data_IF_672328108635
#
_entry.id   IF_672328108635
#
_cell.length_a   1.000
_cell.length_b   1.000
_cell.length_c   1.000
_cell.angle_alpha   90.00
_cell.angle_beta   90.00
_cell.angle_gamma   90.00
#
_symmetry.space_group_name_H-M   'P 1'
#
loop_
_entity.id
_entity.type
_entity.pdbx_description
1 polymer ?
#
# COMPACT_ATOMS: atom_id res chain seq x y z
N UNK A 1 -24.26 18.61 12.05
CA UNK A 1 -24.10 18.76 10.72
C UNK A 1 -23.00 17.56 10.44
N UNK A 2 -23.10 16.84 9.74
CA UNK A 2 -21.70 16.40 8.91
C UNK A 2 -21.29 17.12 8.02
N UNK A 3 -20.15 17.71 8.25
CA UNK A 3 -18.97 18.30 7.60
C UNK A 3 -19.28 17.66 6.20
N UNK A 4 -19.76 18.62 4.92
CA UNK A 4 -19.68 17.24 3.38
C UNK A 4 -18.21 17.33 3.22
N UNK A 5 -18.05 16.18 3.36
CA UNK A 5 -16.53 15.74 3.18
C UNK A 5 -16.51 15.81 1.61
N UNK A 6 -15.46 17.21 1.31
CA UNK A 6 -14.88 17.44 -0.02
C UNK A 6 -14.30 16.63 -0.75
N UNK A 7 -14.51 15.32 -0.66
CA UNK A 7 -14.03 14.28 -1.51
C UNK A 7 -13.70 15.38 -2.93
N UNK A 8 -12.21 15.21 -2.97
CA UNK A 8 -11.08 15.51 -3.97
C UNK A 8 -11.30 14.16 -4.99
N UNK A 9 -11.43 14.72 -6.77
CA UNK A 9 -11.47 13.45 -7.08
C UNK A 9 -10.24 12.24 -6.80
N UNK A 10 -10.33 11.10 -7.09
CA UNK A 10 -9.70 10.52 -6.73
C UNK A 10 -8.61 9.83 -7.64
N UNK A 11 -7.28 9.18 -7.47
CA UNK A 11 -6.61 8.55 -8.05
C UNK A 11 -6.19 7.00 -8.04
N UNK A 12 -6.52 6.39 -9.08
CA UNK A 12 -6.44 5.20 -9.42
C UNK A 12 -4.57 4.72 -9.36
N UNK A 13 -4.46 3.65 -8.57
CA UNK A 13 -3.27 3.76 -8.56
C UNK A 13 -3.13 2.35 -9.37
N UNK A 14 -2.20 2.22 -10.36
CA UNK A 14 -2.02 0.63 -11.28
C UNK A 14 -0.90 -0.04 -10.66
N UNK A 15 -0.08 0.25 -9.75
CA UNK A 15 0.87 -0.70 -9.03
C UNK A 15 0.33 -1.59 -8.06
N UNK A 16 -0.54 -0.89 -7.52
CA UNK A 16 -1.19 -1.35 -6.00
C UNK A 16 -3.10 -1.93 -6.89
N UNK A 17 -3.21 -1.59 -7.83
CA UNK A 17 -4.45 -2.04 -8.77
C UNK A 17 -5.81 -1.38 -7.24
N UNK A 18 -5.56 -0.36 -7.06
CA UNK A 18 -6.98 0.50 -6.24
C UNK A 18 -6.33 2.15 -6.55
N UNK A 19 -7.78 2.37 -6.22
CA UNK A 19 -7.91 4.15 -5.99
C UNK A 19 -8.12 4.49 -4.60
N UNK A 20 -7.86 5.99 -4.48
CA UNK A 20 -7.35 6.73 -3.45
C UNK A 20 -8.00 8.01 -3.53
N UNK A 21 -8.51 7.96 -2.92
CA UNK A 21 -9.19 9.51 -1.95
C UNK A 21 -8.68 10.10 -0.94
N UNK A 22 -8.51 11.36 -1.31
CA UNK A 22 -8.03 12.11 0.31
C UNK A 22 -9.30 12.57 0.47
N UNK A 23 -9.54 12.52 1.77
CA UNK A 23 -10.95 13.04 2.35
C UNK A 23 -10.04 14.40 3.36
N UNK A 24 -9.31 14.06 3.84
CA UNK A 24 -8.35 15.37 4.28
C UNK A 24 -7.25 15.57 4.87
N UNK A 25 -7.02 16.43 5.67
CA UNK A 25 -5.53 16.41 6.70
C UNK A 25 -5.60 17.44 7.88
N UNK A 26 -5.90 16.96 9.17
CA UNK A 26 -5.85 17.48 10.23
C UNK A 26 -4.69 18.47 10.71
N UNK A 27 -5.08 19.58 11.78
CA UNK A 27 -3.63 20.47 12.20
C UNK A 27 -2.24 19.93 12.49
N UNK A 28 -2.74 18.64 13.29
CA UNK A 28 -1.33 17.76 13.34
C UNK A 28 -0.77 17.00 11.97
N UNK A 29 -0.98 17.46 11.02
CA UNK A 29 -0.62 17.20 9.78
C UNK A 29 -0.83 15.20 9.46
N UNK A 30 -1.87 14.59 10.44
CA UNK A 30 -2.55 13.36 9.39
C UNK A 30 -3.46 13.83 8.46
N UNK A 31 -3.00 12.83 7.71
CA UNK A 31 -4.26 12.54 6.79
C UNK A 31 -5.17 11.69 6.54
N UNK A 32 -6.80 11.68 6.29
CA UNK A 32 -7.35 10.93 6.11
C UNK A 32 -7.78 10.37 4.76
N UNK A 33 -7.60 9.29 4.02
CA UNK A 33 -7.93 8.74 3.26
C UNK A 33 -8.34 7.32 3.25
N UNK A 34 -9.38 7.62 1.78
CA UNK A 34 -10.35 5.94 1.16
C UNK A 34 -9.44 5.31 0.20
N UNK A 35 -9.17 3.93 0.43
CA UNK A 35 -8.40 2.74 -0.34
C UNK A 35 -9.58 1.82 -0.84
N UNK A 36 -9.79 1.91 -2.26
CA UNK A 36 -10.34 0.89 -2.76
C UNK A 36 -10.30 0.15 -3.90
N UNK A 37 -10.55 -0.87 -3.16
CA UNK A 37 -9.68 -2.47 -4.18
C UNK A 37 -11.27 -2.54 -5.08
N UNK A 38 -11.47 -2.33 -6.20
CA UNK A 38 -12.85 -2.82 -6.85
C UNK A 38 -12.70 -4.55 -7.59
N UNK A 39 -13.85 -5.20 -7.13
CA UNK A 39 -13.75 -6.65 -7.39
C UNK A 39 -13.17 -6.77 -9.08
N UNK A 40 -12.51 -8.00 -9.55
CA UNK A 40 -12.33 -7.87 -11.25
C UNK A 40 -11.52 -6.44 -11.64
N UNK A 41 -11.14 -5.35 -11.26
CA UNK A 41 -10.89 -4.50 -11.89
C UNK A 41 -8.83 -4.25 -12.14
N UNK A 42 -8.49 -5.24 -11.45
CA UNK A 42 -7.01 -5.53 -10.85
C UNK A 42 -6.45 -5.60 -12.02
N UNK A 43 -5.83 -4.80 -12.90
CA UNK A 43 -4.85 -5.16 -13.90
C UNK A 43 -3.86 -5.96 -13.07
N UNK A 44 -3.38 -7.07 -13.32
CA UNK A 44 -2.66 -7.12 -13.01
C UNK A 44 -0.79 -6.10 -13.38
N UNK A 45 -0.32 -5.49 -12.24
CA UNK A 45 0.72 -5.08 -12.76
C UNK A 45 1.90 -5.79 -13.02
N UNK A 46 2.72 -5.48 -14.02
CA UNK A 46 3.88 -6.46 -14.49
C UNK A 46 4.73 -6.65 -12.85
N UNK A 47 4.59 -5.92 -11.85
CA UNK A 47 4.89 -5.42 -10.76
C UNK A 47 4.40 -6.62 -9.57
N UNK A 48 3.47 -6.83 -9.87
CA UNK A 48 2.83 -7.94 -8.38
C UNK A 48 2.71 -6.69 -7.24
N UNK A 49 1.85 -7.21 -6.21
CA UNK A 49 2.01 -7.12 -4.83
C UNK A 49 2.78 -7.04 -4.53
N UNK A 50 4.12 -6.28 -3.81
CA UNK A 50 5.35 -5.98 -3.02
C UNK A 50 5.00 -5.96 -1.90
N UNK A 51 6.29 -6.67 -1.04
CA UNK A 51 6.73 -5.69 -0.17
C UNK A 51 7.06 -4.58 -0.14
N UNK A 52 6.65 -3.57 0.97
CA UNK A 52 7.19 -2.08 0.99
C UNK A 52 6.75 -2.24 2.89
N UNK A 53 7.25 -0.89 2.65
CA UNK A 53 7.66 -0.15 4.08
C UNK A 53 6.76 1.19 4.02
N UNK A 54 6.40 2.24 4.81
CA UNK A 54 6.06 3.58 4.84
C UNK A 54 6.97 3.95 5.76
N UNK A 55 7.27 5.71 5.30
CA UNK A 55 7.65 6.79 6.13
C UNK A 55 6.33 7.07 7.08
N UNK A 56 5.69 6.35 7.20
CA UNK A 56 4.45 7.39 8.60
C UNK A 56 4.18 5.99 9.07
N UNK A 57 3.16 6.19 10.22
CA UNK A 57 2.80 4.81 10.75
C UNK A 57 1.18 5.16 9.75
N UNK A 58 0.65 4.17 9.28
CA UNK A 58 -0.96 4.41 9.32
C UNK A 58 -1.64 3.30 9.42
N UNK A 59 -3.06 3.88 9.53
CA UNK A 59 -3.67 2.72 10.36
C UNK A 59 -4.99 2.87 9.76
N UNK A 60 -5.87 1.56 9.68
CA UNK A 60 -6.84 1.30 8.26
C UNK A 60 -7.60 0.54 8.75
N UNK A 61 -8.68 1.14 9.39
CA UNK A 61 -10.52 0.49 8.94
C UNK A 61 -11.04 -0.16 8.08
N UNK A 62 -11.08 -1.24 7.78
CA UNK A 62 -11.63 -1.85 7.23
C UNK A 62 -13.08 -2.00 6.74
N UNK A 63 -13.54 -1.45 5.72
CA UNK A 63 -15.06 -0.77 5.97
C UNK A 63 -15.70 -1.93 4.89
N UNK A 64 -15.36 -2.65 3.52
CA UNK A 64 -15.80 -3.32 3.11
C UNK A 64 -15.02 -4.63 2.49
N UNK A 65 -14.90 -6.01 2.52
CA UNK A 65 -14.05 -7.31 2.49
C UNK A 65 -13.32 -7.63 3.12
N UNK A 66 -12.43 -8.41 3.27
CA UNK A 66 -11.58 -8.92 3.86
C UNK A 66 -10.21 -8.94 3.15
N UNK A 67 -8.83 -8.82 3.77
CA UNK A 67 -7.79 -8.89 3.01
C UNK A 67 -6.39 -9.86 3.88
N UNK A 68 -5.55 -9.90 3.54
CA UNK A 68 -4.30 -10.61 4.34
C UNK A 68 -3.39 -9.76 4.14
N UNK A 69 -2.73 -9.30 5.13
CA UNK A 69 -1.26 -8.52 5.53
C UNK A 69 -0.17 -9.88 5.88
N UNK A 70 1.01 -9.47 5.27
CA UNK A 70 2.00 -10.44 5.92
C UNK A 70 3.28 -9.19 6.32
N UNK A 71 3.65 -9.45 7.34
CA UNK A 71 4.54 -8.75 8.59
C UNK A 71 5.86 -9.57 7.84
N UNK A 72 7.04 -8.96 7.31
CA UNK A 72 8.27 -9.24 7.04
C UNK A 72 9.08 -8.37 8.18
N UNK A 73 10.58 -9.64 8.37
CA UNK A 73 11.59 -8.76 9.41
C UNK A 73 12.51 -8.93 7.68
N UNK A 74 13.16 -7.73 7.11
CA UNK A 74 13.88 -7.18 6.37
C UNK A 74 15.67 -6.86 6.60
N UNK A 75 16.46 -7.51 6.21
CA UNK A 75 17.71 -6.90 6.30
C UNK A 75 18.57 -7.26 5.36
N UNK A 76 19.29 -6.14 5.20
CA UNK A 76 20.33 -5.99 4.10
C UNK A 76 21.19 -7.40 3.92
N UNK A 77 21.17 -7.74 3.13
CA UNK A 77 21.59 -9.23 2.64
C UNK A 77 23.03 -9.45 2.45
N UNK A 78 23.76 -9.27 3.61
CA UNK A 78 24.78 -9.96 3.97
C UNK A 78 24.46 -10.60 5.37
N UNK A 79 23.58 -11.18 5.86
CA UNK A 79 23.36 -11.57 7.50
C UNK A 79 23.14 -13.15 7.23
N UNK A 80 23.54 -13.60 7.84
CA UNK A 80 23.49 -15.07 8.84
C UNK A 80 21.94 -15.55 8.84
N UNK A 81 21.22 -15.76 7.94
CA UNK A 81 19.37 -16.38 8.74
C UNK A 81 19.90 -17.59 8.85
N UNK A 82 19.21 -17.80 10.06
CA UNK A 82 19.01 -19.31 10.95
C UNK A 82 18.76 -19.94 9.80
N UNK A 83 19.51 -21.31 9.87
CA UNK A 83 19.07 -22.27 9.15
C UNK A 83 17.41 -22.78 8.56
N UNK A 84 16.56 -22.60 10.15
CA UNK A 84 15.61 -22.99 10.08
C UNK A 84 14.15 -21.79 9.61
N UNK A 85 14.84 -21.17 8.71
CA UNK A 85 13.92 -19.64 7.83
C UNK A 85 14.46 -19.98 6.71
N UNK A 86 15.86 -20.05 6.16
CA UNK A 86 15.87 -20.17 4.78
C UNK A 86 15.36 -20.65 4.00
N UNK A 87 14.14 -21.54 3.94
CA UNK A 87 13.49 -21.98 2.96
C UNK A 87 12.30 -21.16 2.59
N UNK A 88 11.97 -19.86 3.59
CA UNK A 88 11.22 -19.10 3.62
C UNK A 88 11.78 -17.50 2.87
N UNK A 89 12.76 -17.71 3.23
CA UNK A 89 13.66 -16.13 2.59
C UNK A 89 13.59 -15.90 1.36
N UNK A 90 13.28 -14.75 0.82
CA UNK A 90 13.46 -14.12 -0.31
C UNK A 90 13.85 -13.77 -0.65
N UNK A 91 15.01 -13.22 -1.45
CA UNK A 91 15.95 -12.29 -2.14
C UNK A 91 15.05 -11.20 -2.93
N UNK A 92 15.39 -10.09 -2.25
CA UNK A 92 14.71 -8.94 -3.25
C UNK A 92 15.62 -7.42 -3.29
N UNK A 93 15.26 -6.96 -4.45
CA UNK A 93 16.11 -5.54 -4.70
C UNK A 93 14.90 -4.40 -4.09
N UNK A 94 16.01 -3.40 -3.57
CA UNK A 94 15.24 -2.41 -2.59
C UNK A 94 15.46 -1.16 -4.18
N UNK A 95 13.83 -0.71 -4.17
CA UNK A 95 13.40 0.31 -5.02
C UNK A 95 13.12 1.60 -3.74
N UNK A 96 13.40 2.88 -3.80
CA UNK A 96 12.89 3.71 -3.37
C UNK A 96 11.45 4.28 -4.35
N UNK A 97 10.31 4.45 -3.86
CA UNK A 97 8.95 4.75 -4.30
C UNK A 97 9.19 6.57 -4.28
N UNK A 98 9.20 7.17 -5.34
CA UNK A 98 9.57 8.84 -5.74
C UNK A 98 8.47 9.03 -6.05
N UNK A 99 7.65 10.32 -5.70
CA UNK A 99 6.64 10.52 -5.81
C UNK A 99 6.26 11.78 -7.02
N UNK A 100 6.40 11.90 -8.19
CA UNK A 100 6.63 12.97 -9.48
C UNK A 100 6.25 13.95 -9.82
N UNK A 101 6.58 15.19 -9.44
CA UNK A 101 5.31 16.02 -9.87
C UNK A 101 3.85 15.80 -10.80
N UNK A 102 4.09 15.40 -11.88
CA UNK A 102 3.19 15.18 -12.68
C UNK A 102 2.37 13.95 -12.38
N UNK A 103 2.17 13.69 -10.75
CA UNK A 103 1.35 12.62 -9.95
C UNK A 103 1.83 11.38 -10.65
N UNK A 104 2.82 10.81 -11.23
CA UNK A 104 3.38 9.35 -11.67
C UNK A 104 4.35 9.07 -10.45
N UNK A 105 3.98 7.68 -10.21
CA UNK A 105 5.21 6.81 -9.27
C UNK A 105 6.03 6.40 -9.77
N UNK A 106 7.66 6.52 -9.41
CA UNK A 106 8.93 6.35 -10.03
C UNK A 106 9.26 5.13 -8.83
N UNK A 107 9.44 3.75 -9.40
CA UNK A 107 11.21 3.44 -8.25
C UNK A 107 12.21 3.12 -9.08
N UNK A 108 13.05 3.94 -8.04
CA UNK A 108 14.46 4.14 -7.74
C UNK A 108 15.21 3.13 -7.38
N UNK A 109 16.08 2.10 -8.48
CA UNK A 109 17.05 1.27 -7.51
C UNK A 109 17.64 2.08 -6.45
N UNK A 110 17.55 1.98 -5.38
CA UNK A 110 18.17 2.24 -3.95
C UNK A 110 20.00 1.59 -4.08
N UNK A 111 20.28 0.14 -5.24
CA UNK A 111 21.43 -0.62 -5.16
C UNK A 111 21.74 -1.76 -4.34
N UNK A 112 20.60 -1.67 -3.48
CA UNK A 112 20.65 -2.41 -2.24
C UNK A 112 19.65 -4.08 -2.39
N UNK A 113 20.31 -5.29 -1.96
CA UNK A 113 20.04 -6.79 -1.71
C UNK A 113 19.54 -6.63 -0.51
N UNK A 114 17.96 -7.22 -0.52
CA UNK A 114 17.29 -7.45 0.86
C UNK A 114 17.32 -9.18 0.98
N UNK A 115 17.09 -9.58 2.10
CA UNK A 115 16.59 -10.74 2.78
C UNK A 115 15.44 -10.76 3.38
N UNK A 116 14.66 -10.91 2.87
CA UNK A 116 13.01 -10.92 3.28
C UNK A 116 12.54 -12.09 4.25
N UNK A 117 11.80 -12.02 5.37
CA UNK A 117 11.84 -13.63 5.88
C UNK A 117 9.93 -12.98 6.60
N UNK A 118 9.26 -13.75 6.08
CA UNK A 118 7.85 -13.60 6.43
C UNK A 118 7.90 -13.88 7.90
N UNK A 119 7.69 -13.10 9.10
CA UNK A 119 6.80 -13.47 10.56
C UNK A 119 5.46 -13.54 10.84
N UNK A 120 4.80 -12.77 10.52
CA UNK A 120 3.11 -12.62 10.68
C UNK A 120 2.26 -13.06 9.84
N UNK A 121 1.54 -13.30 9.47
CA UNK A 121 0.39 -13.18 8.80
C UNK A 121 -0.62 -13.40 9.46
N UNK A 122 -1.74 -11.81 8.85
CA UNK A 122 -3.05 -11.27 9.17
C UNK A 122 -4.01 -11.46 8.62
N UNK A 123 -4.80 -12.12 8.91
CA UNK A 123 -6.78 -11.70 8.59
C UNK A 123 -7.21 -10.84 8.69
N UNK A 124 -7.85 -10.04 8.35
CA UNK A 124 -8.44 -8.90 8.48
C UNK A 124 -9.73 -8.27 7.84
N UNK A 125 -10.92 -8.62 8.32
CA UNK A 125 -12.24 -8.37 8.22
C UNK A 125 -12.89 -7.26 7.81
N UNK A 126 -13.37 -6.81 7.40
CA UNK A 126 -14.56 -5.33 7.85
C UNK A 126 -14.95 -5.34 9.17
N UNK A 127 -15.06 -4.11 9.25
CA UNK A 127 -15.16 -3.91 10.66
C UNK A 127 -13.21 -3.72 11.73
N UNK A 128 -12.79 -4.15 11.14
CA UNK A 128 -11.35 -4.25 12.49
C UNK A 128 -10.47 -3.10 11.42
N UNK A 129 -9.82 -2.55 12.99
CA UNK A 129 -8.62 -1.79 12.38
C UNK A 129 -7.10 -2.54 12.11
N UNK A 130 -6.40 -2.61 11.68
CA UNK A 130 -4.82 -2.79 11.32
C UNK A 130 -4.32 -1.77 11.24
N UNK A 131 -3.23 -1.75 12.24
CA UNK A 131 -2.15 -0.37 11.96
C UNK A 131 -0.93 -1.12 11.75
N UNK A 132 0.43 -1.14 10.88
CA UNK A 132 1.26 -0.63 10.53
C UNK A 132 2.15 0.49 10.63
N UNK A 133 3.32 -0.17 11.76
CA UNK A 133 4.01 0.97 12.12
C UNK A 133 4.91 0.97 11.16
N UNK A 134 5.41 2.68 11.27
CA UNK A 134 6.65 3.57 10.21
C UNK A 134 7.52 2.60 9.93
N UNK A 135 8.40 1.97 9.13
CA UNK A 135 9.02 1.61 8.68
C UNK A 135 9.29 0.15 8.80
N UNK A 136 8.10 -0.50 9.05
CA UNK A 136 7.57 -1.95 9.00
C UNK A 136 6.99 -2.44 7.09
N UNK A 137 8.31 -3.53 7.50
CA UNK A 137 7.84 -4.70 5.91
C UNK A 137 6.83 -4.73 5.86
N UNK A 138 5.84 -4.69 5.20
CA UNK A 138 4.35 -5.73 5.07
C UNK A 138 4.04 -5.89 3.60
N UNK A 139 3.19 -6.88 3.22
CA UNK A 139 2.79 -6.95 1.82
C UNK A 139 1.19 -7.45 2.30
N UNK A 140 -0.09 -6.77 1.53
CA UNK A 140 -1.29 -6.89 2.12
C UNK A 140 -1.42 -7.55 0.55
N UNK A 141 -2.17 -8.52 0.70
CA UNK A 141 -2.96 -9.74 -0.36
C UNK A 141 -3.94 -9.69 -0.25
N UNK A 142 -4.93 -8.67 -1.34
CA UNK A 142 -6.00 -8.32 -1.56
C UNK A 142 -6.74 -9.75 -2.15
N UNK A 143 -7.45 -10.29 -2.61
CA UNK A 143 -8.28 -10.82 -3.14
C UNK A 143 -9.34 -10.52 -4.49
N UNK A 144 -9.09 -11.19 -5.52
CA UNK A 144 -9.44 -10.47 -6.64
C UNK A 144 -10.96 -10.43 -7.15
N UNK A 145 -11.54 -11.93 -6.30
CA UNK A 145 -13.39 -12.13 -6.23
C UNK A 145 -14.03 -10.90 -5.24
N UNK A 146 -13.46 -9.87 -4.90
CA UNK A 146 -14.52 -8.86 -3.79
C UNK A 146 -13.49 -7.68 -4.12
N UNK A 147 -14.39 -6.91 -3.91
CA UNK A 147 -14.44 -5.46 -3.63
C UNK A 147 -14.15 -5.62 -1.79
N UNK A 148 -12.42 -4.61 -2.00
CA UNK A 148 -11.87 -4.39 -0.26
C UNK A 148 -11.87 -2.80 -0.57
N UNK A 149 -12.42 -2.14 0.56
CA UNK A 149 -12.18 -0.86 0.98
C UNK A 149 -11.71 -0.36 2.17
N UNK A 150 -10.94 0.11 2.38
CA UNK A 150 -10.34 0.54 4.14
C UNK A 150 -10.43 2.53 3.82
N UNK A 151 -10.79 2.38 5.32
CA UNK A 151 -10.62 3.88 5.37
C UNK A 151 -8.88 3.79 6.41
N UNK A 152 -8.24 4.99 5.83
CA UNK A 152 -6.87 4.83 6.26
C UNK A 152 -6.39 6.08 6.89
N UNK A 153 -5.60 6.32 7.44
CA UNK A 153 -5.18 7.48 8.59
C UNK A 153 -3.67 7.13 8.98
N UNK A 154 -2.91 8.26 7.81
CA UNK A 154 -1.58 8.93 8.40
C UNK A 154 -1.22 9.39 9.37
N UNK A 155 0.27 9.27 9.88
CA UNK A 155 0.45 9.94 10.36
C UNK A 155 1.57 10.79 9.64
N UNK A 156 2.05 12.28 10.21
CA UNK A 156 2.62 12.40 9.21
C UNK A 156 4.13 12.60 8.80
N UNK A 157 5.19 12.29 7.60
CA UNK A 157 6.41 11.51 6.97
C UNK A 157 7.36 11.78 7.54
N UNK A 158 8.19 10.40 8.10
CA UNK A 158 9.39 11.07 9.11
C UNK A 158 10.69 11.15 7.99
N UNK A 159 10.51 11.73 6.82
CA UNK A 159 11.94 12.16 6.16
C UNK A 159 12.71 10.83 5.73
N UNK A 160 12.78 9.95 5.57
CA UNK A 160 12.93 8.87 5.05
C UNK A 160 11.95 8.13 3.77
N UNK A 161 12.51 7.40 3.24
CA UNK A 161 11.88 7.01 1.65
C UNK A 161 10.86 5.98 1.87
N UNK A 162 10.10 5.94 1.58
CA UNK A 162 9.27 4.70 1.47
C UNK A 162 10.44 3.64 0.52
N UNK A 163 10.24 2.29 0.42
CA UNK A 163 11.17 1.23 0.23
C UNK A 163 10.27 0.32 0.02
N UNK A 164 10.18 -0.21 -1.70
CA UNK A 164 9.47 -1.14 -2.36
C UNK A 164 10.53 -2.57 -2.59
N UNK A 165 10.21 -3.86 -2.19
CA UNK A 165 11.14 -4.78 -2.23
C UNK A 165 10.36 -5.86 -3.64
N UNK A 166 11.47 -5.86 -4.47
CA UNK A 166 10.99 -6.27 -5.88
C UNK A 166 11.93 -7.55 -6.07
N UNK A 167 11.61 -9.02 -6.70
CA UNK A 167 12.55 -9.82 -7.69
C UNK A 167 13.38 -9.44 -8.29
N UNK A 168 14.70 -10.18 -8.60
CA UNK A 168 15.93 -9.12 -8.69
C UNK A 168 15.83 -8.86 -10.25
N UNK A 169 15.20 -9.40 -11.00
CA UNK A 169 14.69 -9.39 -12.59
C UNK A 169 14.27 -8.08 -13.40
N UNK A 170 13.56 -7.24 -12.67
CA UNK A 170 12.97 -5.81 -12.82
C UNK A 170 13.34 -4.83 -12.96
N UNK A 171 13.47 -3.90 -13.89
CA UNK A 171 13.68 -2.16 -14.13
C UNK A 171 13.26 -1.71 -13.58
N UNK A 172 13.67 -0.64 -13.24
CA UNK A 172 13.05 0.48 -12.58
C UNK A 172 11.51 0.85 -13.74
N UNK A 173 10.21 1.15 -13.23
CA UNK A 173 8.90 1.38 -13.80
C UNK A 173 8.46 2.51 -13.14
N UNK A 174 8.33 3.74 -14.48
CA UNK A 174 7.42 4.64 -14.15
C UNK A 174 5.57 4.25 -14.20
N UNK A 175 4.82 4.77 -13.37
CA UNK A 175 3.69 4.15 -13.64
C UNK A 175 2.75 5.48 -13.36
N UNK A 176 2.04 6.00 -14.38
CA UNK A 176 1.27 6.77 -14.50
C UNK A 176 0.02 6.81 -13.64
N UNK A 177 -0.50 7.66 -12.42
CA UNK A 177 -1.89 7.74 -12.20
C UNK A 177 -2.98 8.50 -13.11
N UNK A 178 -3.98 7.38 -13.05
CA UNK A 178 -5.08 8.66 -13.57
C UNK A 178 -6.05 9.15 -12.81
N UNK A 179 -7.08 9.88 -12.94
CA UNK A 179 -8.32 10.48 -12.02
C UNK A 179 -9.29 9.16 -12.37
N UNK A 180 -9.84 9.09 -11.52
CA UNK A 180 -11.07 8.25 -11.20
C UNK A 180 -11.82 8.54 -11.79
N UNK A 181 -12.57 8.05 -12.54
CA UNK A 181 -14.11 8.21 -13.47
C UNK A 181 -14.91 8.91 -12.11
N UNK A 182 -16.58 9.22 -12.67
CA UNK A 182 -17.35 10.03 -12.15
C UNK A 182 -18.09 8.22 -11.24
N UNK A 183 -18.36 7.16 -12.31
CA UNK A 183 -19.03 6.10 -11.95
C UNK A 183 -18.09 5.60 -10.42
N UNK A 184 -16.28 5.90 -10.62
CA UNK A 184 -15.40 5.38 -9.48
C UNK A 184 -15.74 6.01 -8.20
N UNK A 185 -15.81 7.13 -8.50
CA UNK A 185 -16.43 8.64 -7.63
C UNK A 185 -17.31 8.35 -6.89
N UNK A 186 -18.70 7.88 -7.74
CA UNK A 186 -19.89 7.85 -6.96
C UNK A 186 -20.21 6.19 -6.39
N UNK A 187 -19.08 5.30 -6.69
CA UNK A 187 -19.23 4.32 -5.69
C UNK A 187 -18.19 4.16 -4.43
N UNK A 188 -17.27 4.91 -4.48
CA UNK A 188 -16.62 5.13 -3.21
C UNK A 188 -17.48 6.33 -2.33
N UNK A 189 -18.07 7.24 -3.04
CA UNK A 189 -19.42 8.10 -1.78
C UNK A 189 -20.41 6.90 -0.92
N UNK A 190 -20.96 5.98 -2.03
CA UNK A 190 -21.67 4.60 -1.32
C UNK A 190 -21.04 3.87 -0.60
N UNK A 191 -19.50 3.87 -0.48
CA UNK A 191 -19.01 3.13 1.10
C UNK A 191 -18.74 3.83 1.92
N UNK A 192 -18.49 4.92 1.58
CA UNK A 192 -18.15 5.62 3.18
C UNK A 192 -20.23 6.19 3.87
N UNK A 193 -20.96 5.65 3.38
CA UNK A 193 -22.49 6.22 3.73
C UNK A 193 -23.15 4.99 3.99
N UNK A 194 -22.52 3.71 4.25
CA UNK A 194 -22.76 2.49 4.31
C UNK A 194 -22.24 2.60 6.44
#
# INVERSE_FOLDING_TARGET
VIPTLDVRPGKWHPAGGFMVYHLGVNEDGESLRLHIWPEGQRISSPVGPHIHNHAWQLSSLVLAGTYTDTIYSVENGAVMIDEGHRAQTRKLRGFRLDYLPDGSDALVTDGTCYDAVPMEQRNIPAGNIHTIKDGLFHLPIIPLNTTVATLVLDTPALGYPTTVLIDSDMRPIQTPRRATTSEESRRASQLLMQ
#
